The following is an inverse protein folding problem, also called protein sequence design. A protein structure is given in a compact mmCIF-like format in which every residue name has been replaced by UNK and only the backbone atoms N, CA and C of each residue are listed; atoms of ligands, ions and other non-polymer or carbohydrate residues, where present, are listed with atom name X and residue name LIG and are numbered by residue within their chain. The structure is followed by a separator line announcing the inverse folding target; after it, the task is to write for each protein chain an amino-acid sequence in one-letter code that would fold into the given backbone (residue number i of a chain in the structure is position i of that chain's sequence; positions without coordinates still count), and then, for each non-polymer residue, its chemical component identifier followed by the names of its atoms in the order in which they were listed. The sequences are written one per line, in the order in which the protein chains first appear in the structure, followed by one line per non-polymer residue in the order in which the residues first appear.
data_IF_482210243194
#
_entry.id   IF_482210243194
#
_cell.length_a   1.000
_cell.length_b   1.000
_cell.length_c   1.000
_cell.angle_alpha   90.00
_cell.angle_beta   90.00
_cell.angle_gamma   90.00
#
_symmetry.space_group_name_H-M   'P 1'
#
loop_
_entity.id
_entity.type
_entity.pdbx_description
1 polymer ?
#
# COMPACT_ATOMS: atom_id res chain seq x y z
N UNK A 1 -56.19 -19.89 -19.83
CA UNK A 1 -54.65 -20.20 -21.14
C UNK A 1 -54.19 -18.93 -20.46
N UNK A 2 -52.56 -19.76 -20.48
CA UNK A 2 -51.44 -18.45 -20.14
C UNK A 2 -51.33 -17.27 -19.34
N UNK A 3 -51.25 -17.79 -18.06
CA UNK A 3 -50.66 -17.41 -16.91
C UNK A 3 -48.90 -17.71 -16.61
N UNK A 4 -48.17 -16.77 -17.41
CA UNK A 4 -46.82 -17.28 -17.15
C UNK A 4 -46.07 -15.73 -17.51
N UNK A 5 -44.79 -15.25 -16.51
CA UNK A 5 -44.06 -14.29 -16.32
C UNK A 5 -44.16 -13.44 -15.88
N UNK A 6 -43.95 -12.84 -15.11
CA UNK A 6 -43.85 -11.41 -14.03
C UNK A 6 -43.13 -11.66 -13.14
N UNK A 7 -41.94 -12.43 -12.94
CA UNK A 7 -41.52 -12.25 -11.18
C UNK A 7 -39.72 -12.20 -11.68
N UNK A 8 -38.96 -11.49 -12.03
CA UNK A 8 -37.58 -11.74 -12.09
C UNK A 8 -37.14 -10.23 -12.56
N UNK A 9 -37.40 -9.01 -11.82
CA UNK A 9 -36.55 -7.91 -11.92
C UNK A 9 -36.29 -7.07 -10.77
N UNK A 10 -35.82 -7.35 -9.36
CA UNK A 10 -35.90 -6.60 -8.20
C UNK A 10 -34.50 -7.42 -7.75
N UNK A 11 -33.12 -7.27 -7.81
CA UNK A 11 -32.18 -7.79 -6.97
C UNK A 11 -30.68 -7.77 -7.94
N UNK A 12 -30.96 -6.33 -7.70
CA UNK A 12 -29.26 -5.74 -8.74
C UNK A 12 -29.14 -4.59 -7.87
N UNK A 13 -29.65 -3.95 -6.99
CA UNK A 13 -28.88 -2.73 -6.22
C UNK A 13 -28.53 -2.45 -5.08
N UNK A 14 -28.03 -3.71 -4.55
CA UNK A 14 -26.49 -3.86 -3.41
C UNK A 14 -25.19 -4.15 -3.80
N UNK A 15 -24.78 -3.60 -4.67
CA UNK A 15 -23.25 -3.99 -4.54
C UNK A 15 -22.24 -2.64 -4.76
N UNK A 16 -22.56 -1.68 -4.62
CA UNK A 16 -21.97 -0.33 -4.69
C UNK A 16 -21.72 0.34 -3.51
N UNK A 17 -21.29 0.01 -2.64
CA UNK A 17 -20.77 0.11 -1.16
C UNK A 17 -19.21 -0.31 -0.73
N UNK A 18 -18.62 -0.87 -0.93
CA UNK A 18 -17.49 -1.99 -1.07
C UNK A 18 -16.27 -1.53 -1.75
N UNK A 19 -16.86 -0.11 -2.68
CA UNK A 19 -15.22 -0.42 -3.39
C UNK A 19 -14.16 0.35 -2.77
N UNK A 20 -14.19 1.48 -1.66
CA UNK A 20 -13.34 2.60 -1.47
C UNK A 20 -12.33 2.03 -0.81
N UNK A 21 -12.95 1.13 0.11
CA UNK A 21 -11.98 0.10 1.55
C UNK A 21 -11.38 -0.92 1.21
N UNK A 22 -11.81 -1.53 0.31
CA UNK A 22 -11.13 -2.48 -0.32
C UNK A 22 -9.92 -1.86 -1.64
N UNK A 23 -10.14 -0.89 -1.83
CA UNK A 23 -8.82 -0.12 -2.22
C UNK A 23 -8.13 0.29 -1.59
N UNK A 24 -8.08 0.57 -0.71
CA UNK A 24 -7.04 0.49 0.21
C UNK A 24 -6.74 0.13 0.80
N UNK A 25 -7.49 -1.06 1.50
CA UNK A 25 -6.83 -2.45 2.31
C UNK A 25 -5.92 -3.24 1.08
N UNK A 26 -6.27 -3.11 0.17
CA UNK A 26 -5.33 -4.26 -1.00
C UNK A 26 -4.43 -3.10 -1.49
N UNK A 27 -4.50 -1.82 -1.32
CA UNK A 27 -3.22 -0.79 -1.35
C UNK A 27 -2.39 -1.34 0.03
N UNK A 28 -2.85 -0.83 0.63
CA UNK A 28 -1.83 -1.53 1.97
C UNK A 28 -1.46 -2.76 1.94
N UNK A 29 -1.81 -3.95 1.38
CA UNK A 29 -1.27 -5.53 2.05
C UNK A 29 -0.23 -5.69 0.61
N UNK A 30 -0.16 -4.71 -0.65
CA UNK A 30 0.36 -4.54 -1.46
C UNK A 30 1.75 -3.65 -0.94
N UNK A 31 1.75 -2.83 -0.07
CA UNK A 31 2.80 -1.75 0.58
C UNK A 31 3.74 -2.73 1.16
N UNK A 32 3.09 -3.67 2.18
CA UNK A 32 3.13 -4.42 3.08
C UNK A 32 4.28 -5.27 2.55
N UNK A 33 3.56 -6.08 2.05
CA UNK A 33 4.58 -6.99 1.62
C UNK A 33 5.76 -6.61 0.60
N UNK A 34 5.60 -5.59 -0.63
CA UNK A 34 6.62 -4.94 -0.98
C UNK A 34 7.73 -4.59 0.07
N UNK A 35 7.35 -3.65 1.35
CA UNK A 35 8.04 -3.63 1.96
C UNK A 35 9.24 -4.79 2.66
N UNK A 36 8.48 -5.64 3.10
CA UNK A 36 8.60 -6.97 3.61
C UNK A 36 9.79 -7.58 2.67
N UNK A 37 9.78 -8.02 1.31
CA UNK A 37 10.20 -8.35 0.47
C UNK A 37 11.37 -7.43 0.22
N UNK A 38 11.65 -6.24 -0.36
CA UNK A 38 13.04 -5.47 -0.06
C UNK A 38 13.37 -5.69 1.16
N UNK A 39 13.14 -5.75 2.26
CA UNK A 39 13.83 -6.01 3.44
C UNK A 39 14.54 -7.69 3.74
N UNK A 40 13.86 -8.49 3.18
CA UNK A 40 14.20 -9.85 2.70
C UNK A 40 15.37 -9.78 1.89
N UNK A 41 15.44 -9.24 0.14
CA UNK A 41 16.56 -8.91 -0.05
C UNK A 41 17.44 -8.28 -0.06
N UNK A 42 17.58 -6.94 0.74
CA UNK A 42 18.86 -6.50 1.59
C UNK A 42 19.38 -7.29 2.67
N UNK A 43 18.82 -7.63 3.88
CA UNK A 43 18.84 -8.96 4.86
C UNK A 43 19.91 -9.74 4.27
N UNK A 44 19.49 -10.55 3.17
CA UNK A 44 20.32 -11.68 2.92
C UNK A 44 21.48 -10.91 2.09
N UNK A 45 21.57 -9.99 1.44
CA UNK A 45 22.93 -9.40 1.38
C UNK A 45 23.78 -9.11 2.32
N UNK A 46 24.73 -9.62 2.95
CA UNK A 46 25.47 -9.49 4.45
C UNK A 46 26.42 -8.12 4.48
N UNK A 47 26.71 -7.40 2.94
CA UNK A 47 26.70 -5.97 3.54
C UNK A 47 26.54 -4.59 2.87
N UNK A 48 24.92 -5.08 3.19
CA UNK A 48 23.43 -4.06 3.65
C UNK A 48 23.37 -3.31 5.11
N UNK A 49 24.27 -3.80 5.93
CA UNK A 49 24.26 -3.13 7.28
C UNK A 49 22.96 -2.16 7.95
N UNK A 50 23.46 -1.01 7.32
CA UNK A 50 22.73 0.11 7.79
C UNK A 50 21.05 0.48 6.64
N UNK A 51 21.33 -0.21 5.86
CA UNK A 51 20.28 -0.02 4.93
C UNK A 51 18.70 -1.24 5.20
N UNK A 52 19.41 -2.39 5.37
CA UNK A 52 19.04 -3.24 6.72
C UNK A 52 18.13 -3.04 7.40
N UNK A 53 18.58 -1.80 8.46
CA UNK A 53 17.74 -1.92 9.06
C UNK A 53 16.73 -1.11 9.28
N UNK A 54 17.33 0.09 8.01
CA UNK A 54 16.33 1.05 7.63
C UNK A 54 15.08 0.86 7.08
N UNK A 55 15.43 -0.24 5.92
CA UNK A 55 14.23 -1.45 5.44
C UNK A 55 13.75 -2.08 6.12
N UNK A 56 14.05 -2.76 6.98
CA UNK A 56 13.30 -3.24 8.33
C UNK A 56 12.19 -2.35 9.28
N UNK A 57 12.90 -1.03 9.35
CA UNK A 57 11.80 0.12 9.95
C UNK A 57 10.73 0.49 8.96
N UNK A 58 10.98 0.66 7.82
CA UNK A 58 9.90 1.08 6.60
C UNK A 58 8.98 -0.52 7.07
N UNK A 59 9.51 -1.76 6.60
CA UNK A 59 8.52 -3.06 6.93
C UNK A 59 7.65 -3.34 7.83
N UNK A 60 8.59 -2.61 8.94
CA UNK A 60 7.45 -2.60 10.45
C UNK A 60 6.38 -1.35 10.13
N UNK A 61 6.82 -0.03 9.79
CA UNK A 61 5.71 0.92 9.47
C UNK A 61 4.57 0.61 8.83
N UNK A 62 5.01 -0.16 7.62
CA UNK A 62 4.08 -0.63 6.66
C UNK A 62 2.92 -1.29 7.12
N UNK A 63 3.51 -2.51 8.45
CA UNK A 63 2.34 -3.31 8.79
C UNK A 63 1.71 -2.95 9.73
N UNK A 64 2.13 -1.49 10.71
CA UNK A 64 1.65 -1.28 11.82
C UNK A 64 0.50 -0.37 11.08
N UNK A 65 0.51 0.53 9.77
CA UNK A 65 -0.14 1.04 8.84
C UNK A 65 -1.34 -0.05 8.40
N UNK A 66 -0.64 -0.87 7.87
CA UNK A 66 -1.98 -2.24 7.44
C UNK A 66 -2.90 -2.75 8.26
N UNK A 67 -2.53 -2.83 9.54
CA UNK A 67 -3.92 -2.68 11.02
C UNK A 67 -4.11 -2.10 11.14
N UNK A 68 -3.46 -0.44 10.69
CA UNK A 68 -4.58 0.66 11.13
C UNK A 68 -5.99 0.39 10.31
N UNK A 69 -5.59 0.49 9.04
CA UNK A 69 -6.13 0.34 7.91
C UNK A 69 -7.92 -0.80 8.13
N UNK A 70 -7.07 -2.10 8.96
CA UNK A 70 -8.27 -3.00 9.54
C UNK A 70 -8.87 -2.25 10.83
N UNK A 71 -8.71 -1.83 11.71
CA UNK A 71 -9.15 -1.45 13.08
C UNK A 71 -9.87 0.04 12.92
N UNK A 72 -9.40 0.83 12.13
CA UNK A 72 -9.66 2.46 12.17
C UNK A 72 -10.61 2.55 10.85
N UNK A 73 -11.68 3.59 10.82
CA UNK A 73 -12.48 4.16 9.51
C UNK A 73 -12.28 5.60 10.09
N UNK A 74 -11.59 6.09 10.37
CA UNK A 74 -10.92 7.44 10.62
C UNK A 74 -9.79 7.65 9.60
N UNK A 75 -10.37 8.33 8.72
CA UNK A 75 -8.86 9.38 7.91
C UNK A 75 -7.88 9.69 8.61
N UNK A 76 -8.52 10.49 9.30
CA UNK A 76 -7.23 11.40 10.03
C UNK A 76 -6.63 10.44 10.87
N UNK A 77 -6.98 9.35 11.72
CA UNK A 77 -6.06 8.12 11.95
C UNK A 77 -5.03 7.78 11.31
N UNK A 78 -5.64 7.50 9.46
CA UNK A 78 -5.04 6.52 8.36
C UNK A 78 -3.93 7.35 7.91
N UNK A 79 -3.94 8.87 8.28
CA UNK A 79 -3.15 9.98 7.78
C UNK A 79 -1.84 9.62 8.59
N UNK A 80 -2.24 9.67 10.03
CA UNK A 80 -1.18 9.73 11.23
C UNK A 80 -0.30 8.83 11.43
N UNK A 81 -1.13 7.49 10.78
CA UNK A 81 0.06 6.54 10.75
C UNK A 81 0.55 6.09 9.18
N UNK A 82 0.11 6.67 8.41
CA UNK A 82 0.85 6.55 6.94
C UNK A 82 2.16 7.48 6.58
N UNK A 83 1.77 8.60 7.71
CA UNK A 83 3.06 10.03 7.77
C UNK A 83 4.65 8.97 8.40
N UNK A 84 4.21 7.71 8.69
CA UNK A 84 5.44 7.40 9.43
C UNK A 84 6.13 6.19 8.72
N UNK A 85 5.08 6.08 7.71
CA UNK A 85 5.69 5.17 6.73
C UNK A 85 6.41 5.94 5.34
N UNK A 86 5.50 7.40 5.45
CA UNK A 86 6.26 8.16 4.79
C UNK A 86 7.76 8.86 4.83
N UNK A 87 7.68 8.70 6.14
CA UNK A 87 8.94 9.81 6.45
C UNK A 87 10.06 8.20 6.28
N UNK A 88 9.85 7.16 6.79
CA UNK A 88 10.74 6.05 5.95
C UNK A 88 11.12 5.22 4.96
N UNK A 89 9.92 5.46 3.93
CA UNK A 89 9.87 5.98 2.73
C UNK A 89 10.87 6.76 2.14
N UNK A 90 10.88 8.24 2.34
CA UNK A 90 11.89 9.39 1.67
C UNK A 90 12.85 9.07 2.14
N UNK A 91 13.41 8.45 3.55
CA UNK A 91 14.69 8.33 3.69
C UNK A 91 15.27 7.32 3.25
N UNK A 92 14.65 6.29 2.29
CA UNK A 92 14.81 5.06 2.09
C UNK A 92 15.22 5.39 0.49
N UNK A 93 14.64 6.35 0.23
CA UNK A 93 14.74 6.70 -1.37
C UNK A 93 15.79 7.51 -1.48
N UNK A 94 16.14 8.14 -0.49
CA UNK A 94 17.09 8.83 -0.85
C UNK A 94 18.43 8.24 -0.47
N UNK A 95 18.84 7.40 -0.03
CA UNK A 95 19.81 6.10 0.02
C UNK A 95 19.76 5.48 -1.46
N UNK A 96 18.27 4.69 -1.67
CA UNK A 96 18.44 4.41 -3.19
C UNK A 96 18.71 4.90 -4.25
N UNK A 97 18.57 6.48 -4.69
CA UNK A 97 18.82 7.05 -5.38
C UNK A 97 20.16 7.64 -5.18
N UNK A 98 20.57 7.36 -3.80
CA UNK A 98 22.39 7.96 -3.92
C UNK A 98 23.29 7.29 -5.06
N UNK A 99 24.31 7.61 -4.72
CA UNK A 99 25.83 6.88 -5.46
C UNK A 99 25.99 5.55 -5.53
N UNK A 100 25.29 5.46 -4.18
CA UNK A 100 26.01 4.03 -3.27
C UNK A 100 25.79 2.72 -4.15
N UNK A 101 26.85 1.97 -4.66
CA UNK A 101 26.70 1.13 -5.11
C UNK A 101 26.04 -0.23 -4.66
N UNK A 102 26.06 -0.20 -3.58
CA UNK A 102 25.17 -1.28 -2.39
C UNK A 102 23.84 -1.23 -3.03
N UNK A 103 23.24 0.01 -3.14
CA UNK A 103 21.46 0.17 -3.42
C UNK A 103 21.65 -0.29 -5.31
N UNK A 104 22.39 -0.56 -5.83
CA UNK A 104 21.41 -0.68 -6.99
C UNK A 104 21.02 -2.47 -7.76
N UNK A 105 21.30 -3.11 -6.28
CA UNK A 105 20.54 -4.65 -6.45
C UNK A 105 18.88 -4.46 -5.77
N UNK A 106 18.95 -3.68 -4.91
CA UNK A 106 17.83 -3.49 -4.10
C UNK A 106 17.03 -2.43 -4.90
N UNK A 107 17.38 -2.02 -5.77
CA UNK A 107 16.44 -0.68 -6.80
C UNK A 107 15.59 -1.28 -7.19
N UNK A 108 15.48 -2.13 -8.06
CA UNK A 108 14.65 -2.94 -8.65
C UNK A 108 13.42 -3.58 -7.94
N UNK A 109 13.69 -3.86 -6.01
CA UNK A 109 12.93 -3.84 -5.42
C UNK A 109 12.31 -3.17 -5.02
N UNK A 110 12.65 -2.05 -4.53
CA UNK A 110 12.08 -0.84 -4.29
C UNK A 110 11.45 -0.19 -5.15
N UNK A 111 11.42 -0.10 -6.60
CA UNK A 111 10.31 0.55 -7.51
C UNK A 111 9.73 -0.32 -7.22
N UNK A 112 9.11 -2.03 -6.79
CA UNK A 112 7.76 -1.84 -6.40
C UNK A 112 7.24 -1.24 -4.93
N UNK A 113 7.86 -1.18 -3.95
CA UNK A 113 8.09 -0.57 -2.87
C UNK A 113 7.31 1.49 -3.41
N UNK A 114 7.80 1.73 -4.18
CA UNK A 114 7.28 3.10 -4.60
C UNK A 114 6.18 2.81 -5.40
N UNK A 115 5.62 1.80 -6.20
CA UNK A 115 4.31 2.01 -6.92
C UNK A 115 3.56 1.70 -5.84
N UNK A 116 3.89 0.45 -4.72
CA UNK A 116 2.59 0.52 -3.97
C UNK A 116 2.29 1.41 -2.89
N UNK A 117 3.42 2.38 -2.30
CA UNK A 117 3.53 3.38 -1.41
C UNK A 117 2.06 4.79 -2.40
N UNK A 118 2.96 4.61 -3.68
CA UNK A 118 1.71 5.51 -4.36
C UNK A 118 0.28 5.50 -4.66
N UNK A 119 0.21 4.12 -4.43
CA UNK A 119 -1.16 4.05 -4.59
C UNK A 119 -1.72 4.27 -3.54
N UNK A 120 -1.21 3.42 -2.26
CA UNK A 120 -1.79 3.76 -0.84
C UNK A 120 -1.49 5.67 -0.62
N UNK A 121 -1.27 6.43 -0.90
CA UNK A 121 -1.23 7.96 -1.14
C UNK A 121 -2.38 8.41 -1.65
N UNK A 122 -2.48 7.64 -3.04
CA UNK A 122 -3.76 8.20 -3.63
C UNK A 122 -4.78 7.99 -3.20
N UNK A 123 -5.10 6.26 -2.56
CA UNK A 123 -6.53 6.11 -2.19
C UNK A 123 -6.74 6.92 -0.62
N UNK A 124 -5.67 7.50 -0.16
CA UNK A 124 -5.90 8.40 1.10
C UNK A 124 -5.77 10.16 0.77
N UNK A 125 -5.36 10.49 -0.38
CA UNK A 125 -5.70 12.01 -0.74
C UNK A 125 -6.26 11.94 -1.57
N UNK A 126 -6.81 11.47 -2.70
CA UNK A 126 -7.68 11.17 -3.51
C UNK A 126 -8.91 10.05 -3.74
N UNK A 127 -9.73 10.05 -3.01
CA UNK A 127 -10.62 9.27 -2.91
C UNK A 127 -11.55 9.25 -4.02
N UNK A 128 -11.78 10.10 -4.86
CA UNK A 128 -12.59 10.55 -5.69
C UNK A 128 -12.24 10.51 -7.08
N UNK A 129 -11.06 10.68 -7.07
CA UNK A 129 -10.06 10.65 -8.84
C UNK A 129 -10.98 9.29 -9.75
N UNK A 130 -11.69 8.59 -9.45
CA UNK A 130 -12.28 7.32 -10.30
C UNK A 130 -13.69 8.03 -11.18
N UNK A 131 -13.98 9.06 -10.53
CA UNK A 131 -15.20 9.49 -11.41
C UNK A 131 -15.13 10.22 -12.61
N UNK A 132 -14.21 10.42 -13.13
CA UNK A 132 -13.69 11.34 -14.64
C UNK A 132 -13.40 10.74 -15.26
N UNK A 133 -13.80 9.53 -15.89
CA UNK A 133 -12.86 9.25 -17.32
C UNK A 133 -14.36 8.71 -18.24
#
# INVERSE_FOLDING_TARGET
MNRSCTFLLLLSALLAGCSSTSSLGTAADRLDSSAHRFYDQLYTDRTAGHTANDAAMLAEATRDFNRAVDRTRSRDDLRVSFDRVAERYHHLRKLVDGPDPYYRDGRVAFDRVTEAYLDVDRALNHPDSRYHD
#
